data_IF_408740553756
#
_entry.id   IF_408740553756
#
_cell.length_a   1.000
_cell.length_b   1.000
_cell.length_c   1.000
_cell.angle_alpha   90.00
_cell.angle_beta   90.00
_cell.angle_gamma   90.00
#
_symmetry.space_group_name_H-M   'P 1'
#
loop_
_entity.id
_entity.type
_entity.pdbx_description
1 polymer ?
#
# COMPACT_ATOMS: atom_id res chain seq x y z
N UNK A 1 -34.65 43.37 23.26
CA UNK A 1 -35.22 43.40 22.34
C UNK A 1 -34.56 43.26 20.77
N UNK A 2 -34.99 42.75 19.82
CA UNK A 2 -34.71 42.15 18.73
C UNK A 2 -33.37 43.47 18.26
N UNK A 3 -32.18 42.31 17.09
CA UNK A 3 -31.72 43.03 16.44
C UNK A 3 -32.26 42.70 15.14
N UNK A 4 -31.74 43.95 14.40
CA UNK A 4 -32.02 44.02 12.91
C UNK A 4 -30.62 43.35 12.69
N UNK A 5 -30.91 41.81 11.45
CA UNK A 5 -29.57 41.10 11.29
C UNK A 5 -29.37 42.10 10.05
N UNK A 6 -28.11 42.30 9.12
CA UNK A 6 -28.03 42.55 8.01
C UNK A 6 -26.93 41.51 7.38
N UNK A 7 -27.42 40.75 6.27
CA UNK A 7 -27.15 39.85 5.37
C UNK A 7 -26.03 38.83 5.69
N UNK A 8 -26.93 37.13 5.78
CA UNK A 8 -26.47 35.88 5.47
C UNK A 8 -26.78 35.14 3.83
N UNK A 9 -25.74 34.58 3.46
CA UNK A 9 -26.21 34.12 2.02
C UNK A 9 -25.24 34.95 1.01
N UNK A 10 -24.31 33.96 0.58
CA UNK A 10 -24.16 32.65 0.67
C UNK A 10 -24.12 31.99 -0.60
N UNK A 11 -23.02 32.45 -1.89
CA UNK A 11 -22.77 31.34 -2.67
C UNK A 11 -21.93 31.77 -2.99
N UNK A 12 -20.57 30.82 -2.32
CA UNK A 12 -19.06 30.73 -3.17
C UNK A 12 -18.58 29.49 -2.52
N UNK A 13 -19.44 28.28 -3.13
CA UNK A 13 -19.92 26.99 -3.30
C UNK A 13 -19.35 26.49 -4.41
N UNK A 14 -18.68 27.62 -5.59
CA UNK A 14 -18.22 27.65 -6.26
C UNK A 14 -16.31 27.26 -6.64
N UNK A 15 -15.69 27.54 -5.36
CA UNK A 15 -14.52 27.40 -5.46
C UNK A 15 -13.79 26.27 -5.01
N UNK A 16 -14.28 25.56 -3.88
CA UNK A 16 -14.07 24.42 -3.25
C UNK A 16 -13.70 22.70 -3.91
N UNK A 17 -14.53 22.92 -4.98
CA UNK A 17 -14.94 21.52 -5.71
C UNK A 17 -13.55 21.51 -6.73
N UNK A 18 -13.00 22.70 -7.21
CA UNK A 18 -12.37 22.78 -8.30
C UNK A 18 -10.50 22.26 -7.97
N UNK A 19 -10.55 22.08 -6.77
CA UNK A 19 -8.94 21.39 -6.56
C UNK A 19 -9.71 19.88 -6.28
N UNK A 20 -10.34 19.07 -6.52
CA UNK A 20 -10.36 17.72 -6.35
C UNK A 20 -11.23 16.88 -7.92
N UNK A 21 -11.81 17.89 -8.64
CA UNK A 21 -12.03 17.43 -10.03
C UNK A 21 -11.96 18.85 -11.07
N UNK A 22 -10.59 17.97 -11.72
CA UNK A 22 -10.01 19.37 -12.49
C UNK A 22 -11.00 19.96 -13.49
N UNK A 23 -10.63 20.80 -13.88
CA UNK A 23 -11.74 21.48 -14.95
C UNK A 23 -10.51 22.94 -15.81
N UNK A 24 -10.04 22.43 -16.79
CA UNK A 24 -9.45 24.16 -17.68
C UNK A 24 -8.16 24.03 -17.73
N UNK A 25 -7.38 24.07 -17.99
CA UNK A 25 -6.07 24.22 -19.17
C UNK A 25 -4.77 24.79 -17.98
N UNK A 26 -3.75 23.96 -18.08
CA UNK A 26 -2.75 24.09 -17.33
C UNK A 26 -2.05 23.51 -16.13
N UNK A 27 -1.59 22.56 -17.12
CA UNK A 27 0.49 22.15 -16.16
C UNK A 27 0.51 21.73 -15.05
N UNK A 28 -0.32 21.61 -14.09
CA UNK A 28 -0.22 21.08 -12.92
C UNK A 28 -1.33 20.24 -12.25
N UNK A 29 -0.67 18.66 -12.02
CA UNK A 29 -1.43 17.95 -11.25
C UNK A 29 -1.42 17.60 -9.55
N UNK A 30 -2.30 17.74 -9.34
CA UNK A 30 -2.70 17.35 -7.70
C UNK A 30 -2.82 15.77 -7.28
N UNK A 31 -2.58 15.73 -6.20
CA UNK A 31 -2.42 14.38 -5.53
C UNK A 31 -2.81 12.90 -6.15
N UNK A 32 -4.41 13.30 -6.53
CA UNK A 32 -5.54 12.63 -6.83
C UNK A 32 -4.87 12.58 -8.55
N UNK A 33 -4.45 12.82 -9.11
CA UNK A 33 -3.80 13.09 -10.47
C UNK A 33 -2.46 12.40 -10.59
N UNK A 34 -1.53 11.93 -9.56
CA UNK A 34 -0.25 10.98 -9.45
C UNK A 34 -1.19 9.81 -9.07
N UNK A 35 -2.56 9.28 -8.74
CA UNK A 35 -2.88 8.46 -8.62
C UNK A 35 -4.04 7.42 -9.42
N UNK A 36 -4.71 8.27 -10.08
CA UNK A 36 -5.79 8.04 -11.35
C UNK A 36 -5.50 8.61 -12.36
N UNK A 37 -4.11 9.18 -12.79
CA UNK A 37 -3.62 9.68 -14.45
C UNK A 37 -4.61 10.68 -14.98
N UNK A 38 -4.26 11.86 -14.89
CA UNK A 38 -5.11 12.85 -15.73
C UNK A 38 -4.07 13.43 -16.60
N UNK A 39 -3.02 13.41 -17.27
CA UNK A 39 -2.55 13.79 -18.28
C UNK A 39 -1.35 13.17 -18.75
N UNK A 40 -0.27 13.64 -20.51
CA UNK A 40 0.43 12.43 -20.49
C UNK A 40 1.85 11.90 -20.04
N UNK A 41 1.75 12.09 -18.39
CA UNK A 41 2.41 11.39 -17.44
C UNK A 41 1.23 9.95 -16.92
N UNK A 42 1.45 9.24 -17.09
CA UNK A 42 0.89 8.33 -16.29
C UNK A 42 1.09 7.53 -14.88
N UNK A 43 -0.28 8.09 -13.94
CA UNK A 43 -0.35 7.73 -12.65
C UNK A 43 0.18 5.91 -12.19
N UNK A 44 0.28 6.05 -10.94
CA UNK A 44 0.48 4.35 -10.41
C UNK A 44 -0.22 3.50 -10.74
N UNK A 45 -2.10 3.94 -10.54
CA UNK A 45 -2.87 3.21 -11.62
C UNK A 45 -3.08 3.18 -12.79
N UNK A 46 -2.80 4.22 -13.87
CA UNK A 46 -2.64 4.37 -15.22
C UNK A 46 -1.62 2.81 -15.66
N UNK A 47 -0.25 3.32 -14.51
CA UNK A 47 0.88 2.47 -14.97
C UNK A 47 0.26 0.61 -14.56
N UNK A 48 -0.64 0.44 -13.40
CA UNK A 48 -1.17 -0.93 -13.32
C UNK A 48 -2.13 -1.30 -14.02
N UNK A 49 -3.21 -0.25 -14.49
CA UNK A 49 -4.36 -0.66 -15.54
C UNK A 49 -4.57 -0.32 -16.77
N UNK A 50 -3.53 0.66 -16.98
CA UNK A 50 -3.69 1.00 -18.54
C UNK A 50 -4.51 2.40 -18.59
N UNK A 51 -3.92 3.50 -18.61
CA UNK A 51 -4.72 4.58 -18.99
C UNK A 51 -4.97 4.47 -20.80
N UNK A 52 -6.31 5.33 -21.02
CA UNK A 52 -6.87 4.93 -22.39
C UNK A 52 -5.95 5.65 -23.63
N UNK A 53 -4.59 5.59 -23.16
CA UNK A 53 -3.67 6.22 -24.43
C UNK A 53 -2.16 5.47 -24.70
N UNK A 54 -2.58 4.15 -25.48
CA UNK A 54 -1.54 3.75 -26.35
C UNK A 54 -0.36 2.71 -25.48
N UNK A 55 -0.31 3.51 -23.91
CA UNK A 55 0.57 2.58 -23.02
C UNK A 55 -0.17 2.12 -22.44
N UNK A 56 0.93 0.35 -22.37
CA UNK A 56 0.02 -0.96 -21.70
C UNK A 56 0.40 -0.50 -20.22
N UNK A 57 -0.41 -0.33 -19.41
CA UNK A 57 -0.29 -0.59 -17.82
C UNK A 57 -0.15 -2.33 -17.56
N UNK A 58 0.46 -2.61 -16.19
CA UNK A 58 1.16 -3.76 -15.89
C UNK A 58 -0.12 -4.98 -16.16
N UNK A 59 -1.58 -4.24 -16.16
CA UNK A 59 -2.55 -5.16 -16.03
C UNK A 59 -2.52 -5.47 -17.21
N UNK A 60 -2.55 -4.65 -18.28
CA UNK A 60 -2.80 -4.88 -19.84
C UNK A 60 -1.73 -5.62 -20.41
N UNK A 61 -0.11 -5.91 -19.72
CA UNK A 61 0.97 -6.39 -20.25
C UNK A 61 0.72 -8.03 -19.33
N UNK A 62 -0.28 -7.79 -18.55
CA UNK A 62 -0.88 -9.35 -17.72
C UNK A 62 -2.19 -9.79 -18.83
N UNK A 63 -2.88 -9.21 -18.71
CA UNK A 63 -4.38 -9.95 -19.25
C UNK A 63 -4.44 -9.65 -21.12
N UNK A 64 -3.79 -8.82 -21.75
CA UNK A 64 -3.97 -8.36 -23.10
C UNK A 64 -4.84 -7.34 -22.89
N UNK A 65 -4.52 -5.48 -23.24
CA UNK A 65 -4.85 -4.64 -23.65
C UNK A 65 -5.10 -4.63 -25.15
N UNK A 66 -6.46 -4.30 -25.47
CA UNK A 66 -6.86 -4.31 -27.21
C UNK A 66 -6.29 -3.62 -28.20
N UNK A 67 -4.88 -3.97 -28.14
CA UNK A 67 -4.09 -3.11 -29.30
C UNK A 67 -3.07 -4.28 -29.98
N UNK A 68 -2.93 -5.54 -30.45
CA UNK A 68 -1.99 -6.11 -30.80
C UNK A 68 -1.16 -6.84 -30.61
N UNK A 69 -0.89 -6.53 -29.04
CA UNK A 69 0.49 -6.96 -28.26
C UNK A 69 -0.40 -7.95 -26.99
N UNK A 70 0.09 -9.46 -28.01
CA UNK A 70 -0.62 -10.35 -26.55
C UNK A 70 0.59 -10.23 -25.24
N UNK A 71 -0.56 -9.76 -24.60
CA UNK A 71 -0.22 -10.01 -22.62
C UNK A 71 0.25 -11.65 -22.58
N UNK A 72 1.07 -11.48 -21.10
CA UNK A 72 1.70 -12.65 -20.45
C UNK A 72 0.51 -13.72 -20.07
N UNK A 73 -0.43 -13.14 -19.71
CA UNK A 73 -1.66 -14.57 -19.87
C UNK A 73 -2.33 -14.45 -21.61
N UNK A 74 -1.88 -13.65 -22.18
CA UNK A 74 -2.47 -13.92 -23.81
C UNK A 74 -1.45 -14.84 -23.85
N UNK A 75 -0.04 -14.81 -24.01
CA UNK A 75 0.61 -15.97 -24.15
C UNK A 75 0.77 -17.51 -23.43
N UNK A 76 0.69 -17.11 -22.11
CA UNK A 76 0.00 -18.28 -21.70
C UNK A 76 -1.57 -19.08 -22.01
N UNK A 77 -2.28 -18.20 -22.00
CA UNK A 77 -3.65 -18.68 -22.21
C UNK A 77 -4.11 -19.05 -24.33
N UNK A 78 -3.29 -18.65 -25.08
CA UNK A 78 -3.44 -18.59 -26.59
C UNK A 78 -4.39 -17.87 -26.89
N UNK A 79 -3.61 -16.63 -27.74
CA UNK A 79 -4.39 -15.62 -28.32
C UNK A 79 -4.18 -16.48 -29.92
N UNK A 80 -5.61 -16.46 -30.11
CA UNK A 80 -6.12 -17.04 -31.49
C UNK A 80 -5.74 -15.97 -32.49
N UNK A 81 -4.76 -16.16 -33.49
CA UNK A 81 -4.49 -14.97 -34.72
C UNK A 81 -4.56 -15.73 -35.82
N UNK A 82 -5.98 -15.43 -36.79
CA UNK A 82 -5.82 -15.72 -38.05
C UNK A 82 -4.64 -15.84 -39.19
N UNK A 83 -5.11 -16.62 -39.85
CA UNK A 83 -4.04 -17.58 -40.74
C UNK A 83 -3.31 -16.67 -41.80
N UNK A 84 -1.88 -16.81 -41.85
CA UNK A 84 -0.86 -16.37 -42.96
C UNK A 84 -0.46 -17.89 -43.76
N UNK A 85 -0.50 -18.36 -44.60
CA UNK A 85 0.40 -19.10 -45.25
C UNK A 85 1.71 -18.58 -45.93
N UNK A 86 2.92 -18.97 -45.05
CA UNK A 86 4.37 -19.02 -46.01
C UNK A 86 5.12 -19.71 -44.84
N UNK A 87 5.36 -20.57 -45.70
CA UNK A 87 6.65 -21.84 -44.73
C UNK A 87 8.12 -21.08 -44.12
N UNK A 88 7.96 -21.49 -42.77
CA UNK A 88 9.39 -22.16 -42.72
C UNK A 88 9.70 -22.72 -41.41
N UNK A 89 10.00 -23.01 -40.81
CA UNK A 89 10.08 -23.89 -39.24
C UNK A 89 11.24 -23.69 -38.60
N UNK A 90 11.26 -22.23 -37.95
CA UNK A 90 12.61 -22.08 -36.87
C UNK A 90 12.24 -22.47 -35.25
N UNK A 91 13.39 -22.37 -34.96
CA UNK A 91 12.96 -23.97 -33.91
C UNK A 91 12.58 -23.36 -32.26
N UNK A 92 12.21 -21.60 -32.40
CA UNK A 92 11.73 -21.38 -30.99
C UNK A 92 10.58 -21.22 -30.96
N UNK A 93 9.21 -21.91 -31.79
CA UNK A 93 8.07 -22.09 -31.27
C UNK A 93 7.45 -22.30 -29.69
N UNK A 94 7.68 -21.68 -28.83
CA UNK A 94 6.93 -22.12 -27.31
C UNK A 94 5.91 -21.43 -27.28
N UNK A 95 4.66 -21.94 -28.24
CA UNK A 95 3.48 -21.85 -27.72
C UNK A 95 3.77 -21.85 -25.75
N UNK A 96 2.55 -20.91 -25.44
CA UNK A 96 2.85 -20.53 -23.66
C UNK A 96 1.66 -21.73 -23.23
N UNK A 97 1.75 -21.57 -22.02
CA UNK A 97 1.29 -23.24 -21.30
C UNK A 97 0.29 -23.94 -21.78
N UNK A 98 -0.96 -22.99 -22.22
CA UNK A 98 -2.29 -23.72 -22.97
C UNK A 98 -2.34 -23.79 -24.36
N UNK A 99 -1.23 -22.95 -24.96
CA UNK A 99 -1.19 -23.25 -26.94
C UNK A 99 -0.63 -24.64 -26.81
N UNK A 100 -1.15 -25.13 -28.14
CA UNK A 100 -1.02 -26.69 -28.69
C UNK A 100 0.92 -26.97 -28.73
N UNK A 101 1.42 -26.35 -28.51
CA UNK A 101 3.28 -26.40 -27.93
C UNK A 101 3.70 -26.44 -26.54
N UNK A 102 2.65 -25.78 -25.74
CA UNK A 102 3.35 -25.67 -24.47
C UNK A 102 2.87 -26.75 -23.41
N UNK A 103 3.22 -26.48 -21.78
CA UNK A 103 3.29 -27.22 -21.22
C UNK A 103 1.63 -28.61 -21.42
N UNK A 104 0.98 -28.11 -21.11
CA UNK A 104 -0.84 -28.65 -21.37
C UNK A 104 -0.91 -29.08 -22.46
N UNK A 105 -0.53 -28.12 -23.93
CA UNK A 105 0.03 -28.59 -25.15
C UNK A 105 0.35 -29.70 -25.52
N UNK A 106 1.89 -29.94 -25.24
CA UNK A 106 2.27 -31.10 -24.73
C UNK A 106 1.94 -31.84 -24.08
N UNK A 107 1.18 -31.86 -22.78
CA UNK A 107 0.56 -33.14 -22.08
C UNK A 107 -1.10 -33.35 -22.29
N UNK A 108 -1.33 -32.76 -23.64
CA UNK A 108 -2.85 -33.15 -23.67
C UNK A 108 -2.92 -33.16 -25.11
N UNK A 109 -1.18 -32.61 -25.91
CA UNK A 109 -1.55 -33.27 -27.64
C UNK A 109 -0.81 -34.60 -27.64
N UNK A 110 -1.14 -35.30 -28.98
CA UNK A 110 -0.89 -36.46 -29.35
C UNK A 110 0.37 -37.08 -29.22
N UNK A 111 1.55 -36.15 -27.90
CA UNK A 111 2.94 -36.85 -28.15
C UNK A 111 2.84 -36.80 -26.50
N UNK A 112 3.04 -36.14 -25.82
CA UNK A 112 2.81 -36.11 -24.20
C UNK A 112 2.68 -37.33 -23.87
N UNK A 113 2.86 -37.48 -21.90
CA UNK A 113 2.70 -38.02 -20.97
C UNK A 113 1.11 -38.43 -21.11
N UNK A 114 0.33 -38.28 -21.42
CA UNK A 114 -1.11 -38.66 -21.99
C UNK A 114 -1.26 -39.82 -23.33
N UNK A 115 -0.09 -39.46 -23.82
CA UNK A 115 -0.28 -40.53 -25.33
C UNK A 115 0.90 -41.44 -25.16
N UNK A 116 1.68 -41.30 -23.90
CA UNK A 116 2.73 -42.35 -23.56
C UNK A 116 1.95 -43.51 -22.68
N UNK A 117 0.96 -43.56 -21.82
CA UNK A 117 0.13 -44.68 -21.37
C UNK A 117 -0.93 -45.06 -22.50
N UNK A 118 -0.56 -44.74 -23.68
CA UNK A 118 -1.30 -45.53 -24.57
C UNK A 118 -0.31 -46.37 -25.56
N UNK A 119 -0.45 -48.00 -24.59
CA UNK A 119 0.06 -48.51 -25.01
C UNK A 119 -0.19 -50.18 -24.41
N UNK A 120 -1.58 -50.51 -25.00
CA UNK A 120 -1.79 -51.83 -24.54
C UNK A 120 -3.05 -51.40 -23.68
N UNK A 121 -4.43 -50.58 -24.11
CA UNK A 121 -5.83 -51.39 -22.72
C UNK A 121 -6.54 -50.07 -22.77
N UNK A 122 -8.03 -50.71 -24.08
CA UNK A 122 -9.32 -50.21 -23.84
C UNK A 122 -9.85 -48.67 -23.89
N UNK A 123 -8.64 -47.70 -23.93
CA UNK A 123 -8.76 -46.27 -23.27
C UNK A 123 -8.07 -45.74 -24.49
N UNK A 124 -8.67 -45.65 -25.54
CA UNK A 124 -9.13 -44.70 -26.66
C UNK A 124 -10.04 -43.56 -26.81
N UNK A 125 -10.16 -43.02 -25.89
CA UNK A 125 -11.15 -42.35 -25.88
C UNK A 125 -10.70 -41.32 -24.92
N UNK A 126 -9.83 -40.40 -25.10
CA UNK A 126 -9.33 -38.90 -24.39
C UNK A 126 -9.84 -37.76 -25.37
N UNK A 127 -9.88 -37.99 -26.10
CA UNK A 127 -10.65 -36.99 -27.46
C UNK A 127 -12.26 -36.57 -26.75
N UNK A 128 -12.53 -36.24 -25.12
CA UNK A 128 -13.84 -35.82 -24.58
C UNK A 128 -13.97 -34.08 -24.25
N UNK A 129 -12.91 -33.65 -24.08
CA UNK A 129 -13.40 -32.34 -22.97
C UNK A 129 -12.69 -31.45 -23.64
N UNK A 130 -13.68 -30.23 -23.99
CA UNK A 130 -12.88 -29.11 -24.61
C UNK A 130 -13.59 -27.63 -24.00
N UNK A 131 -12.96 -26.66 -24.00
CA UNK A 131 -13.75 -25.53 -23.36
C UNK A 131 -14.38 -25.14 -22.65
N UNK A 132 -13.15 -25.97 -21.70
CA UNK A 132 -13.30 -25.86 -19.61
C UNK A 132 -13.36 -24.13 -19.68
N UNK A 133 -13.91 -23.18 -19.43
CA UNK A 133 -13.94 -21.90 -18.86
C UNK A 133 -14.57 -22.19 -17.20
N UNK A 134 -13.93 -20.70 -16.53
CA UNK A 134 -14.28 -20.51 -15.21
C UNK A 134 -15.52 -19.52 -15.52
N UNK A 135 -16.94 -19.69 -14.95
CA UNK A 135 -17.81 -18.90 -15.62
C UNK A 135 -18.29 -18.05 -14.18
N UNK A 136 -18.01 -18.35 -12.94
CA UNK A 136 -18.34 -18.07 -11.22
C UNK A 136 -17.27 -18.64 -10.30
N UNK A 137 -16.78 -17.54 -9.40
CA UNK A 137 -15.73 -18.00 -8.33
C UNK A 137 -16.50 -17.07 -7.04
N UNK A 138 -16.67 -18.20 -5.93
CA UNK A 138 -17.28 -17.57 -4.80
C UNK A 138 -16.09 -16.65 -4.05
N UNK A 139 -16.63 -15.79 -3.88
CA UNK A 139 -15.52 -14.70 -2.54
C UNK A 139 -14.79 -15.63 -2.44
N UNK A 140 -13.49 -15.80 -2.25
CA UNK A 140 -12.63 -16.46 -1.19
C UNK A 140 -12.67 -16.26 0.29
N UNK A 141 -12.83 -17.07 1.40
CA UNK A 141 -12.52 -16.75 2.39
C UNK A 141 -10.87 -17.26 2.87
N UNK A 142 -10.44 -16.09 3.21
CA UNK A 142 -8.95 -16.07 3.55
C UNK A 142 -8.64 -16.32 4.86
N UNK A 143 -8.03 -17.48 5.65
CA UNK A 143 -7.38 -17.13 6.97
C UNK A 143 -5.91 -17.20 6.83
N UNK A 144 -5.64 -16.16 7.77
CA UNK A 144 -4.14 -15.84 8.27
C UNK A 144 -3.31 -16.50 9.54
N UNK A 145 -2.70 -17.28 9.62
CA UNK A 145 -1.94 -17.86 11.01
C UNK A 145 -0.48 -17.62 10.73
N UNK A 146 -0.34 -16.80 11.60
CA UNK A 146 1.63 -16.48 11.90
C UNK A 146 2.10 -17.69 12.50
N UNK A 147 2.81 -18.00 12.14
CA UNK A 147 4.41 -18.67 12.89
C UNK A 147 5.15 -18.69 12.81
N UNK A 148 5.88 -18.43 14.36
CA UNK A 148 7.34 -17.59 15.17
C UNK A 148 8.14 -18.38 14.43
N UNK A 149 8.95 -17.51 13.23
CA UNK A 149 10.18 -17.74 12.91
C UNK A 149 10.31 -18.65 11.38
N UNK A 150 8.84 -18.71 11.50
CA UNK A 150 9.37 -19.32 9.86
C UNK A 150 8.32 -18.49 9.06
N UNK A 151 7.42 -17.53 9.42
CA UNK A 151 6.20 -16.73 8.46
C UNK A 151 4.73 -16.91 8.90
N UNK A 152 4.38 -16.51 7.60
CA UNK A 152 3.05 -16.30 7.73
C UNK A 152 1.99 -17.71 6.77
N UNK A 153 1.82 -18.28 7.44
CA UNK A 153 0.59 -19.65 7.19
C UNK A 153 -1.10 -18.95 6.12
N UNK A 154 -0.96 -19.06 5.30
CA UNK A 154 -2.01 -18.62 4.49
C UNK A 154 -3.12 -19.67 3.98
N UNK A 155 -4.28 -19.73 3.80
CA UNK A 155 -5.20 -20.63 4.21
C UNK A 155 -6.43 -20.01 2.99
N UNK A 156 -6.67 -20.26 2.10
CA UNK A 156 -7.80 -19.65 1.07
C UNK A 156 -8.80 -20.79 0.36
N UNK A 157 -10.11 -20.73 0.77
CA UNK A 157 -10.89 -21.41 0.82
C UNK A 157 -12.07 -20.94 -0.88
N UNK A 158 -12.60 -21.39 -1.70
CA UNK A 158 -13.12 -21.06 -2.77
C UNK A 158 -13.66 -22.08 -3.09
N UNK A 159 -15.42 -21.69 -3.92
CA UNK A 159 -15.61 -22.51 -4.95
C UNK A 159 -15.45 -22.55 -6.25
N UNK A 160 -15.23 -23.19 -7.14
CA UNK A 160 -15.12 -22.55 -8.73
C UNK A 160 -16.15 -23.08 -9.62
N UNK A 161 -17.18 -22.53 -10.07
CA UNK A 161 -18.11 -23.19 -11.23
C UNK A 161 -17.71 -22.94 -12.63
N UNK A 162 -17.40 -24.16 -13.38
CA UNK A 162 -16.33 -24.04 -14.91
C UNK A 162 -17.24 -25.02 -15.21
N UNK A 163 -17.88 -24.10 -16.45
CA UNK A 163 -18.43 -24.68 -17.94
C UNK A 163 -17.21 -25.42 -18.22
N UNK A 164 -17.82 -26.70 -19.82
CA UNK A 164 -17.39 -26.69 -20.67
C UNK A 164 -18.13 -27.82 -21.21
N UNK A 165 -17.31 -28.61 -22.76
CA UNK A 165 -18.06 -28.92 -23.01
C UNK A 165 -17.43 -30.73 -23.30
N UNK A 166 -18.31 -31.94 -23.38
CA UNK A 166 -17.56 -33.65 -23.41
C UNK A 166 -18.44 -33.79 -24.98
N UNK A 167 -17.82 -34.61 -25.27
CA UNK A 167 -18.62 -35.49 -26.60
C UNK A 167 -19.89 -36.05 -26.27
N UNK A 168 -19.82 -36.09 -24.72
CA UNK A 168 -21.35 -36.62 -24.39
C UNK A 168 -22.58 -34.92 -23.95
N UNK A 169 -21.91 -34.58 -24.28
CA UNK A 169 -22.80 -33.03 -23.92
C UNK A 169 -22.29 -32.24 -22.89
N UNK A 170 -22.94 -30.75 -22.74
CA UNK A 170 -22.39 -29.81 -21.84
C UNK A 170 -21.98 -30.36 -20.44
N UNK A 171 -20.84 -30.05 -19.69
CA UNK A 171 -20.83 -30.10 -18.70
C UNK A 171 -20.50 -28.86 -17.85
N UNK A 172 -21.09 -29.08 -16.43
CA UNK A 172 -21.29 -27.85 -15.51
C UNK A 172 -20.67 -28.32 -13.56
N UNK A 173 -19.76 -28.06 -14.12
CA UNK A 173 -18.22 -28.27 -12.96
C UNK A 173 -18.30 -27.61 -11.57
N UNK A 174 -18.89 -28.17 -10.59
CA UNK A 174 -18.71 -27.19 -9.34
C UNK A 174 -18.00 -27.84 -8.25
N UNK A 175 -16.48 -27.17 -8.15
CA UNK A 175 -15.17 -27.71 -7.35
C UNK A 175 -14.75 -26.93 -6.07
N UNK A 176 -14.77 -27.23 -4.93
CA UNK A 176 -14.18 -26.84 -3.40
C UNK A 176 -12.87 -26.70 -3.86
N UNK A 177 -11.94 -25.46 -3.58
CA UNK A 177 -10.78 -25.46 -3.58
C UNK A 177 -9.84 -25.01 -2.17
N UNK A 178 -9.11 -25.79 -2.41
CA UNK A 178 -8.53 -24.69 -0.39
C UNK A 178 -7.19 -24.78 -1.08
N UNK A 179 -6.20 -23.96 -0.75
CA UNK A 179 -5.32 -23.06 -1.29
C UNK A 179 -4.40 -22.87 0.13
N UNK A 180 -3.58 -23.70 0.29
CA UNK A 180 -2.60 -23.54 1.64
C UNK A 180 -1.37 -23.33 0.73
N UNK A 181 -0.77 -21.83 1.48
CA UNK A 181 0.39 -21.54 1.23
C UNK A 181 0.96 -21.27 2.53
N UNK A 182 2.62 -21.85 2.45
CA UNK A 182 3.40 -21.08 3.71
C UNK A 182 4.70 -19.84 2.85
N UNK A 183 4.54 -18.79 3.52
CA UNK A 183 5.36 -17.81 2.66
C UNK A 183 6.16 -17.17 4.36
N UNK A 184 7.43 -17.30 3.43
CA UNK A 184 7.81 -16.23 4.49
C UNK A 184 8.26 -14.88 4.48
N UNK A 185 8.71 -14.12 5.55
CA UNK A 185 9.19 -12.89 5.60
C UNK A 185 10.29 -12.55 5.42
N UNK A 186 11.34 -12.23 4.08
CA UNK A 186 12.19 -11.69 3.68
C UNK A 186 12.45 -10.35 3.65
N UNK A 187 13.89 -9.84 3.45
CA UNK A 187 14.55 -8.68 3.51
C UNK A 187 15.05 -8.57 1.61
N UNK A 188 15.08 -7.84 1.45
CA UNK A 188 15.91 -6.71 -0.20
C UNK A 188 17.39 -6.44 0.47
N UNK A 189 17.65 -6.63 -0.63
CA UNK A 189 19.19 -5.87 -0.61
C UNK A 189 19.17 -4.54 -0.10
N UNK A 190 17.83 -4.07 -0.90
CA UNK A 190 17.50 -2.66 -0.41
C UNK A 190 17.00 -2.45 1.03
N UNK A 191 16.95 -3.56 1.83
CA UNK A 191 16.18 -2.98 3.24
C UNK A 191 15.14 -3.25 3.14
N UNK A 192 14.09 -3.55 1.80
CA UNK A 192 12.21 -3.63 1.77
C UNK A 192 12.31 -5.19 2.36
N UNK A 193 10.68 -5.22 3.12
CA UNK A 193 10.09 -6.55 3.49
C UNK A 193 9.18 -6.93 2.40
N UNK A 194 10.19 -8.22 2.53
CA UNK A 194 9.10 -9.01 1.05
C UNK A 194 8.94 -10.09 1.75
N UNK A 195 7.26 -10.82 1.36
CA UNK A 195 6.77 -11.93 1.46
C UNK A 195 6.93 -12.81 0.21
N UNK A 196 7.42 -14.32 0.38
CA UNK A 196 7.76 -14.89 -0.30
C UNK A 196 7.68 -16.59 -0.20
N UNK A 197 6.61 -16.89 -0.92
CA UNK A 197 5.95 -18.31 -1.09
C UNK A 197 7.35 -19.12 -1.33
N UNK A 198 7.50 -20.17 0.20
CA UNK A 198 8.01 -20.97 0.02
C UNK A 198 7.21 -22.47 -0.33
N UNK A 199 5.79 -22.44 0.32
CA UNK A 199 5.38 -24.00 -0.72
C UNK A 199 4.01 -23.38 -1.34
N UNK A 200 3.48 -24.16 -1.81
CA UNK A 200 2.33 -23.46 -2.08
C UNK A 200 1.31 -25.26 -2.39
N UNK A 201 0.18 -25.97 -1.86
CA UNK A 201 -0.64 -26.73 -2.04
C UNK A 201 -2.08 -26.27 -2.37
N UNK A 202 -2.58 -26.63 -3.43
CA UNK A 202 -4.07 -26.47 -3.74
C UNK A 202 -4.86 -27.85 -3.78
N UNK A 203 -5.71 -27.99 -3.11
CA UNK A 203 -6.56 -28.94 -2.77
C UNK A 203 -7.98 -28.99 -3.71
N UNK A 204 -8.14 -30.08 -4.15
CA UNK A 204 -9.39 -29.84 -5.15
C UNK A 204 -10.58 -30.91 -3.61
N UNK A 205 -11.35 -30.09 -3.36
CA UNK A 205 -12.60 -31.24 -3.17
C UNK A 205 -14.28 -30.79 -3.52
N UNK A 206 -14.93 -31.71 -3.35
CA UNK A 206 -16.17 -31.73 -3.41
C UNK A 206 -16.71 -31.48 -4.60
N UNK A 207 -15.72 -32.20 -5.70
CA UNK A 207 -15.53 -32.03 -7.48
C UNK A 207 -17.82 -32.25 -7.19
N UNK A 208 -18.59 -31.81 -8.20
CA UNK A 208 -19.50 -32.34 -8.31
C UNK A 208 -19.89 -31.90 -9.74
N UNK A 209 -20.18 -32.70 -10.78
CA UNK A 209 -20.20 -33.08 -11.99
C UNK A 209 -21.19 -33.60 -12.62
N UNK A 210 -22.08 -32.47 -13.37
CA UNK A 210 -23.37 -32.60 -13.78
C UNK A 210 -23.46 -32.14 -15.35
N UNK A 211 -23.45 -33.55 -15.97
CA UNK A 211 -24.08 -33.43 -17.42
C UNK A 211 -25.50 -32.85 -17.64
N UNK A 212 -25.56 -31.97 -18.97
CA UNK A 212 -26.86 -31.33 -18.73
C UNK A 212 -27.68 -32.48 -19.83
N UNK A 213 -27.01 -32.95 -20.52
CA UNK A 213 -27.33 -33.26 -21.61
C UNK A 213 -27.17 -34.74 -22.52
N UNK A 214 -26.62 -35.75 -21.25
CA UNK A 214 -25.81 -36.60 -21.25
C UNK A 214 -26.16 -38.02 -20.38
N UNK A 215 -25.60 -39.14 -21.13
CA UNK A 215 -26.40 -40.74 -20.13
C UNK A 215 -25.66 -41.51 -19.46
N UNK A 216 -24.22 -41.15 -19.55
CA UNK A 216 -23.01 -41.82 -19.06
C UNK A 216 -22.36 -40.98 -18.01
N UNK A 217 -22.75 -40.45 -16.55
CA UNK A 217 -21.90 -40.06 -15.34
C UNK A 217 -20.35 -40.56 -15.24
N UNK A 218 -20.50 -42.07 -14.84
CA UNK A 218 -19.60 -42.48 -14.26
C UNK A 218 -18.20 -42.53 -14.85
N UNK A 219 -18.08 -42.76 -15.73
CA UNK A 219 -16.51 -42.72 -16.40
C UNK A 219 -15.84 -41.31 -16.75
N UNK A 220 -17.07 -40.25 -17.01
CA UNK A 220 -16.60 -39.05 -17.47
C UNK A 220 -16.27 -38.21 -15.98
N UNK A 221 -16.63 -39.11 -14.80
CA UNK A 221 -16.68 -38.40 -13.26
C UNK A 221 -15.09 -38.59 -13.22
N UNK A 222 -14.73 -39.30 -13.53
CA UNK A 222 -13.37 -40.38 -13.16
C UNK A 222 -12.04 -39.41 -13.98
N UNK A 223 -12.86 -38.64 -15.39
CA UNK A 223 -11.48 -38.70 -16.09
C UNK A 223 -11.47 -37.23 -16.05
N UNK A 224 -12.62 -35.98 -15.55
CA UNK A 224 -12.89 -35.13 -15.52
C UNK A 224 -11.87 -34.89 -13.73
N UNK A 225 -12.55 -35.28 -13.05
CA UNK A 225 -11.71 -35.36 -11.93
C UNK A 225 -10.50 -35.59 -11.71
N UNK A 226 -9.53 -36.25 -12.51
CA UNK A 226 -8.10 -36.51 -12.63
C UNK A 226 -7.39 -35.19 -13.34
N UNK A 227 -8.24 -34.73 -14.58
CA UNK A 227 -7.73 -33.62 -15.52
C UNK A 227 -7.82 -32.23 -14.24
N UNK A 228 -8.60 -32.29 -13.95
CA UNK A 228 -8.84 -30.96 -12.85
C UNK A 228 -7.82 -31.13 -11.32
N UNK A 229 -7.47 -32.14 -11.04
CA UNK A 229 -6.33 -32.52 -10.10
C UNK A 229 -5.26 -32.17 -10.57
N UNK A 230 -4.88 -32.74 -11.73
CA UNK A 230 -3.76 -32.10 -12.64
C UNK A 230 -3.16 -30.89 -13.02
N UNK A 231 -4.67 -29.60 -13.40
CA UNK A 231 -4.65 -28.94 -14.07
C UNK A 231 -4.80 -27.26 -13.32
N UNK A 232 -5.52 -27.57 -12.01
CA UNK A 232 -6.29 -26.88 -11.15
C UNK A 232 -4.98 -25.89 -10.40
N UNK A 233 -4.31 -27.38 -9.68
CA UNK A 233 -2.97 -26.88 -8.69
C UNK A 233 -2.14 -25.81 -9.33
N UNK A 234 -1.57 -26.23 -10.53
CA UNK A 234 -0.69 -25.87 -11.14
C UNK A 234 -1.06 -24.50 -12.21
N UNK A 235 -2.01 -24.05 -11.57
CA UNK A 235 -2.83 -22.56 -12.06
C UNK A 235 -3.18 -21.60 -11.21
N UNK A 236 -3.68 -22.37 -9.78
CA UNK A 236 -4.06 -21.76 -8.79
C UNK A 236 -2.63 -21.36 -7.87
N UNK A 237 -2.21 -22.17 -7.52
CA UNK A 237 -0.46 -21.62 -7.07
C UNK A 237 0.00 -20.33 -7.60
N UNK A 238 0.34 -20.49 -8.83
CA UNK A 238 1.33 -18.78 -9.68
C UNK A 238 0.05 -17.89 -9.43
N UNK A 239 -1.56 -17.66 -9.46
CA UNK A 239 -1.61 -16.94 -9.29
C UNK A 239 -1.91 -16.27 -7.94
N UNK A 240 -1.96 -16.99 -6.94
CA UNK A 240 -1.67 -16.71 -5.44
C UNK A 240 -0.15 -15.89 -5.40
N UNK A 241 1.05 -16.26 -6.30
CA UNK A 241 2.10 -15.41 -6.29
C UNK A 241 1.66 -14.11 -7.04
N UNK A 242 1.21 -13.88 -7.80
CA UNK A 242 0.75 -12.98 -8.68
C UNK A 242 0.49 -11.58 -7.40
N UNK A 243 -0.69 -12.31 -6.08
CA UNK A 243 -1.37 -11.54 -4.87
C UNK A 243 -0.75 -11.03 -4.58
N UNK A 244 0.25 -11.95 -3.78
CA UNK A 244 1.40 -11.85 -3.13
C UNK A 244 2.51 -10.47 -3.35
N UNK A 245 2.97 -10.95 -4.89
CA UNK A 245 3.76 -9.31 -5.48
C UNK A 245 2.65 -8.52 -5.19
N UNK A 246 1.93 -8.00 -5.44
CA UNK A 246 0.61 -7.07 -5.46
C UNK A 246 0.93 -6.14 -4.06
N UNK A 247 1.02 -7.53 -2.80
CA UNK A 247 0.81 -7.06 -1.48
C UNK A 247 2.29 -7.23 -1.24
N UNK A 248 3.47 -7.66 -1.94
CA UNK A 248 4.69 -6.85 -1.73
C UNK A 248 4.63 -5.19 -2.39
N UNK A 249 4.11 -5.22 -3.47
CA UNK A 249 4.11 -4.29 -4.09
C UNK A 249 3.52 -2.78 -2.69
N UNK A 250 2.64 -3.12 -1.71
CA UNK A 250 2.24 -2.17 -1.28
C UNK A 250 3.31 -2.28 0.19
N UNK A 251 4.23 -3.39 0.02
CA UNK A 251 5.51 -3.58 1.56
C UNK A 251 6.49 -2.17 1.14
N UNK A 252 6.78 -1.97 0.22
CA UNK A 252 7.63 -1.07 -0.61
C UNK A 252 7.47 0.04 0.19
N UNK A 253 5.89 0.45 0.40
CA UNK A 253 5.39 2.11 1.17
C UNK A 253 6.49 1.84 2.44
N UNK A 254 6.60 0.96 3.13
CA UNK A 254 7.72 1.56 4.38
C UNK A 254 8.65 2.57 4.11
N UNK A 255 9.63 1.79 2.90
CA UNK A 255 10.74 2.84 2.45
C UNK A 255 10.02 4.09 2.14
N UNK A 256 9.23 5.02 2.62
CA UNK A 256 8.85 6.03 2.17
C UNK A 256 9.40 7.08 2.77
N UNK A 257 9.50 8.47 1.67
CA UNK A 257 9.84 9.85 2.25
C UNK A 257 8.72 10.56 2.20
N UNK A 258 8.48 11.10 3.75
CA UNK A 258 6.80 11.67 3.93
C UNK A 258 7.72 13.54 3.88
N UNK A 259 6.68 14.20 3.08
CA UNK A 259 6.91 15.57 3.70
C UNK A 259 6.87 16.13 4.95
N UNK A 260 6.93 17.10 5.16
CA UNK A 260 6.98 17.87 6.42
C UNK A 260 6.50 19.13 6.58
N UNK A 261 6.57 19.65 4.98
CA UNK A 261 5.16 20.58 4.59
C UNK A 261 6.70 21.36 4.18
N UNK A 262 7.27 22.77 4.65
CA UNK A 262 7.96 23.64 3.95
C UNK A 262 9.33 23.19 4.76
N UNK A 263 9.46 22.52 5.90
CA UNK A 263 9.96 22.57 6.78
C UNK A 263 11.23 21.45 6.46
N UNK A 264 11.31 20.43 5.63
CA UNK A 264 11.72 19.74 5.57
C UNK A 264 11.03 17.95 5.19
N UNK A 265 11.80 16.42 5.26
CA UNK A 265 10.94 15.36 5.14
C UNK A 265 11.53 14.53 6.15
N UNK A 266 10.74 13.62 6.70
CA UNK A 266 11.04 12.34 7.30
C UNK A 266 10.76 11.13 6.35
N UNK A 267 12.06 9.98 6.50
CA UNK A 267 12.75 8.76 5.93
C UNK A 267 12.46 7.83 6.37
N UNK A 268 11.84 6.91 6.32
CA UNK A 268 11.71 5.53 7.57
C UNK A 268 12.38 4.98 6.45
N UNK A 269 12.87 3.77 6.92
CA UNK A 269 13.48 2.52 6.77
C UNK A 269 13.63 1.59 7.42
N UNK A 270 13.91 0.33 7.09
CA UNK A 270 13.59 -1.01 8.16
C UNK A 270 14.93 -1.51 8.61
N UNK A 271 15.16 -1.53 9.87
CA UNK A 271 16.13 -1.39 10.19
C UNK A 271 16.63 -2.90 10.84
N UNK A 272 15.46 -3.78 10.85
CA UNK A 272 15.93 -5.23 10.69
C UNK A 272 15.04 -6.17 10.14
N UNK A 273 15.68 -7.24 9.95
CA UNK A 273 14.02 -8.15 9.18
C UNK A 273 12.93 -8.48 9.99
N UNK A 274 11.93 -8.44 9.66
CA UNK A 274 10.62 -8.02 10.43
C UNK A 274 10.38 -9.88 11.27
N UNK A 275 10.17 -9.07 12.34
CA UNK A 275 9.70 -10.48 13.11
C UNK A 275 8.29 -11.20 13.44
N UNK A 276 8.12 -11.91 13.03
CA UNK A 276 7.08 -12.94 13.46
C UNK A 276 6.60 -13.64 14.21
N UNK A 277 5.81 -13.28 15.25
CA UNK A 277 5.61 -13.59 16.24
C UNK A 277 4.48 -14.65 16.19
N UNK A 278 3.68 -15.34 17.06
CA UNK A 278 2.59 -16.16 17.09
C UNK A 278 1.19 -14.85 16.83
N UNK A 279 1.40 -14.16 17.05
CA UNK A 279 -0.14 -13.20 17.33
C UNK A 279 0.08 -11.80 16.35
N UNK A 280 0.98 -11.50 15.93
CA UNK A 280 1.64 -10.08 15.72
C UNK A 280 3.09 -10.53 14.68
N UNK A 281 3.39 -9.03 13.58
CA UNK A 281 3.97 -8.94 13.13
C UNK A 281 5.06 -7.52 13.45
N UNK A 282 6.18 -7.79 13.96
CA UNK A 282 7.17 -6.66 14.27
C UNK A 282 7.81 -5.86 13.56
N UNK A 283 7.90 -4.97 13.49
CA UNK A 283 8.59 -3.97 11.77
C UNK A 283 9.78 -3.12 12.70
N UNK A 284 10.95 -3.10 12.77
CA UNK A 284 11.74 -2.10 13.17
C UNK A 284 11.98 -1.15 12.11
N UNK A 285 11.73 0.38 12.53
CA UNK A 285 11.68 1.54 11.30
C UNK A 285 13.03 2.28 11.95
N UNK A 286 14.10 2.52 11.36
CA UNK A 286 14.68 3.46 11.35
C UNK A 286 14.21 5.16 10.89
N UNK A 287 14.10 6.10 11.61
CA UNK A 287 13.12 7.25 11.08
C UNK A 287 14.42 8.57 10.89
N UNK A 288 14.42 9.39 9.88
CA UNK A 288 15.62 10.29 9.85
C UNK A 288 15.36 11.55 9.54
N UNK A 289 15.14 12.46 10.32
CA UNK A 289 14.52 13.67 10.39
C UNK A 289 15.66 14.95 9.15
N UNK A 290 15.39 15.36 7.88
CA UNK A 290 16.50 15.84 7.05
C UNK A 290 15.29 17.24 6.64
N UNK A 291 15.97 18.43 6.66
CA UNK A 291 15.37 19.60 6.36
C UNK A 291 15.30 20.00 5.19
N UNK A 292 14.81 21.18 4.82
CA UNK A 292 14.45 21.81 3.20
C UNK A 292 16.29 21.74 2.41
N UNK A 293 16.59 21.25 2.01
CA UNK A 293 17.97 21.22 1.10
C UNK A 293 19.19 20.33 1.76
N UNK A 294 18.42 18.88 2.61
CA UNK A 294 19.37 17.73 2.80
C UNK A 294 19.66 18.03 4.26
N UNK A 295 20.34 18.63 4.99
CA UNK A 295 20.86 18.81 6.42
C UNK A 295 19.89 17.91 7.01
N UNK A 296 20.75 16.98 8.01
CA UNK A 296 20.40 16.33 9.15
C UNK A 296 20.51 16.96 10.65
N UNK A 297 18.74 16.41 10.80
CA UNK A 297 18.93 17.40 12.15
C UNK A 297 18.57 16.28 13.22
N UNK A 298 19.81 16.65 14.21
CA UNK A 298 20.32 16.38 15.54
C UNK A 298 20.12 14.99 15.13
N UNK A 299 20.34 13.83 14.10
CA UNK A 299 20.45 12.93 14.25
C UNK A 299 21.46 11.73 14.96
N UNK A 300 21.26 11.25 16.13
CA UNK A 300 22.52 11.17 17.05
C UNK A 300 23.32 10.05 16.55
N UNK A 301 24.97 10.84 15.67
CA UNK A 301 25.57 9.90 15.82
C UNK A 301 26.44 9.20 16.80
N UNK A 302 26.56 7.81 16.46
CA UNK A 302 26.79 6.84 17.58
C UNK A 302 26.41 6.44 18.69
N UNK A 303 25.01 7.10 18.84
CA UNK A 303 23.83 6.46 20.05
C UNK A 303 23.07 5.49 19.09
N UNK A 304 23.09 4.22 18.99
CA UNK A 304 22.23 3.48 18.87
C UNK A 304 21.20 3.36 19.86
N UNK A 305 19.89 4.05 19.81
CA UNK A 305 18.55 4.00 20.37
C UNK A 305 18.47 3.04 20.57
N UNK A 306 18.06 2.68 22.11
CA UNK A 306 17.30 1.24 22.24
C UNK A 306 16.12 1.13 21.30
N UNK A 307 15.51 -0.26 21.18
CA UNK A 307 14.32 -0.59 20.69
C UNK A 307 13.06 -0.23 21.78
N UNK A 308 11.88 0.27 21.19
CA UNK A 308 10.92 0.50 21.43
C UNK A 308 10.47 -0.83 21.79
N UNK A 309 10.38 -0.95 23.40
CA UNK A 309 9.27 -2.00 23.87
C UNK A 309 7.74 -1.39 23.56
N UNK A 310 7.11 -2.39 23.03
CA UNK A 310 5.77 -1.91 23.12
C UNK A 310 4.58 -3.02 24.03
N UNK A 311 3.58 -2.34 24.71
CA UNK A 311 3.15 -3.38 25.35
C UNK A 311 2.42 -4.13 24.62
N UNK A 312 1.71 -5.35 25.16
CA UNK A 312 1.07 -6.48 24.47
C UNK A 312 -0.28 -5.63 23.48
N UNK A 313 0.12 -6.51 22.66
CA UNK A 313 -1.43 -6.00 21.69
C UNK A 313 -2.78 -6.91 22.53
N UNK A 314 -4.02 -6.32 22.30
CA UNK A 314 -5.26 -6.96 23.41
C UNK A 314 -5.63 -8.01 22.29
N UNK A 315 -6.18 -7.10 20.69
CA UNK A 315 -6.68 -7.86 19.78
C UNK A 315 -5.29 -7.99 18.34
N UNK A 316 -5.84 -9.37 17.79
CA UNK A 316 -5.03 -9.48 16.75
C UNK A 316 -5.35 -8.47 15.46
N UNK A 317 -6.37 -7.72 15.71
CA UNK A 317 -6.88 -6.75 14.35
C UNK A 317 -6.49 -5.29 14.76
N UNK A 318 -5.69 -4.80 15.87
CA UNK A 318 -5.06 -4.09 16.32
C UNK A 318 -3.56 -3.60 15.66
N UNK A 319 -3.41 -2.20 15.19
CA UNK A 319 -1.71 -2.18 15.33
C UNK A 319 -1.39 -1.15 16.43
N UNK A 320 0.17 -1.64 16.94
CA UNK A 320 0.65 -0.52 17.36
C UNK A 320 1.80 0.11 16.76
N UNK A 321 2.45 1.81 17.50
CA UNK A 321 3.43 1.94 16.74
C UNK A 321 4.17 2.84 17.67
N UNK A 322 5.04 2.21 17.85
CA UNK A 322 5.98 3.29 18.95
C UNK A 322 6.84 4.48 18.19
N UNK A 323 6.60 5.85 18.88
CA UNK A 323 7.49 6.47 18.65
C UNK A 323 9.01 7.07 19.57
N UNK A 324 10.05 6.90 19.41
CA UNK A 324 10.58 7.87 20.04
C UNK A 324 10.91 9.37 20.53
N UNK A 325 11.29 9.13 21.40
CA UNK A 325 11.44 10.62 22.08
C UNK A 325 12.39 11.22 21.05
N UNK A 326 13.55 11.00 20.81
CA UNK A 326 14.47 11.47 19.68
C UNK A 326 14.05 12.09 18.54
N UNK A 327 13.02 10.74 17.87
CA UNK A 327 12.43 11.33 16.65
C UNK A 327 11.43 13.00 16.87
N UNK A 328 10.77 12.30 18.08
CA UNK A 328 9.54 13.65 18.27
C UNK A 328 10.47 15.16 18.27
N UNK A 329 11.60 15.17 19.20
CA UNK A 329 12.77 15.89 18.85
C UNK A 329 13.20 16.46 17.88
N UNK A 330 13.38 16.11 17.02
CA UNK A 330 14.15 16.16 15.76
C UNK A 330 13.00 16.73 15.04
N UNK A 331 11.92 16.28 15.13
CA UNK A 331 10.63 16.89 14.42
C UNK A 331 10.61 18.25 14.91
N UNK A 332 10.47 18.71 16.46
CA UNK A 332 9.81 20.05 16.81
C UNK A 332 11.57 20.85 16.65
N UNK A 333 12.75 20.24 16.43
CA UNK A 333 13.45 21.02 16.32
C UNK A 333 13.95 21.69 14.79
N UNK A 334 12.89 20.84 14.15
CA UNK A 334 13.21 21.16 12.65
C UNK A 334 12.33 22.61 12.51
N UNK A 335 10.93 22.32 13.08
CA UNK A 335 10.13 23.64 13.43
C UNK A 335 10.94 24.95 14.17
N UNK A 336 11.65 24.69 14.87
CA UNK A 336 12.17 25.47 15.57
C UNK A 336 13.48 26.23 14.72
N UNK A 337 14.02 25.34 13.89
CA UNK A 337 15.38 26.15 13.18
C UNK A 337 14.33 26.87 11.82
N UNK A 338 13.55 26.70 11.66
CA UNK A 338 12.41 27.26 10.39
C UNK A 338 12.10 28.44 11.03
N UNK A 339 11.77 28.71 12.51
CA UNK A 339 11.40 29.98 13.13
C UNK A 339 9.86 29.80 13.15
N UNK A 340 9.28 28.47 12.74
CA UNK A 340 7.81 28.67 13.02
C UNK A 340 7.47 28.01 14.19
N UNK A 341 8.10 28.70 15.38
CA UNK A 341 7.61 28.44 17.17
C UNK A 341 8.16 30.44 16.84
N UNK A 342 8.29 30.97 16.13
CA UNK A 342 8.36 32.32 16.65
C UNK A 342 6.71 33.02 16.55
N UNK A 343 6.81 33.72 17.52
CA UNK A 343 5.24 34.86 16.97
C UNK A 343 5.47 35.97 18.09
N UNK A 344 4.91 37.02 16.79
CA UNK A 344 4.83 38.30 17.33
C UNK A 344 3.59 38.85 17.94
N UNK A 345 3.17 39.37 19.05
CA UNK A 345 2.11 39.88 19.66
C UNK A 345 2.09 41.16 19.82
N UNK A 346 1.04 41.99 19.13
CA UNK A 346 0.72 43.13 18.93
C UNK A 346 -0.35 43.40 19.94
N UNK A 347 -0.55 43.86 21.25
CA UNK A 347 -1.99 44.10 21.60
C UNK A 347 -1.54 43.88 23.14
N UNK A 348 -1.05 45.48 24.02
CA UNK A 348 -1.04 45.88 25.14
C UNK A 348 -0.73 46.82 25.08
N UNK A 349 -1.46 47.93 25.84
CA UNK A 349 -1.29 49.51 26.47
C UNK A 349 -0.61 49.48 27.73
N UNK A 350 0.63 50.60 27.68
CA UNK A 350 1.15 50.64 28.65
C UNK A 350 1.08 52.17 29.75
N UNK A 351 -0.03 52.42 29.70
CA UNK A 351 -0.03 54.17 30.20
C UNK A 351 1.14 54.46 31.54
N UNK A 352 1.99 54.04 32.11
CA UNK A 352 2.45 54.05 33.24
C UNK A 352 3.81 54.29 33.14
N UNK A 353 3.73 53.75 32.36
CA UNK A 353 5.53 54.81 31.51
C UNK A 353 5.64 55.65 30.56
N UNK A 354 4.59 55.74 30.16
CA UNK A 354 4.64 56.61 28.98
C UNK A 354 3.19 57.89 29.34
N UNK A 355 3.40 59.34 29.25
CA UNK A 355 1.98 60.18 29.48
C UNK A 355 0.61 59.86 28.50
N UNK A 356 0.95 59.07 27.55
CA UNK A 356 -0.14 58.57 26.19
C UNK A 356 -0.04 57.09 26.20
N UNK A 357 -0.64 56.03 26.31
CA UNK A 357 -1.06 54.83 26.21
C UNK A 357 -0.42 54.34 24.88
N UNK A 358 0.54 53.66 24.75
CA UNK A 358 1.01 53.37 23.35
C UNK A 358 1.16 51.67 23.34
N UNK A 359 1.12 51.33 22.29
CA UNK A 359 1.00 49.81 21.92
C UNK A 359 2.33 48.97 22.14
N UNK A 360 2.14 47.90 23.10
CA UNK A 360 3.37 46.57 23.35
C UNK A 360 3.58 46.15 22.01
N UNK A 361 4.51 45.93 21.45
CA UNK A 361 4.98 44.71 20.34
C UNK A 361 5.54 43.67 21.53
N UNK A 362 5.55 42.57 21.57
CA UNK A 362 6.33 41.20 22.13
C UNK A 362 6.49 40.59 21.12
N UNK A 363 8.21 40.24 20.91
CA UNK A 363 8.70 38.95 19.69
C UNK A 363 8.76 37.81 20.73
N UNK A 364 8.30 36.84 20.83
CA UNK A 364 8.68 35.43 21.36
C UNK A 364 8.84 34.43 20.31
N UNK A 365 10.58 34.14 20.93
CA UNK A 365 11.55 33.07 20.30
C UNK A 365 11.58 31.72 20.69
N UNK A 366 11.98 30.82 19.87
CA UNK A 366 12.66 29.72 20.84
C UNK A 366 13.93 29.68 20.42
N UNK A 367 15.16 29.82 21.03
CA UNK A 367 16.38 29.76 20.53
C UNK A 367 16.80 28.71 20.89
N UNK A 368 17.22 27.45 21.15
CA UNK A 368 17.48 26.25 21.31
C UNK A 368 16.30 25.51 21.21
N UNK A 369 16.57 24.42 20.90
CA UNK A 369 15.97 23.32 20.48
C UNK A 369 15.11 21.89 21.58
N UNK A 370 14.24 22.55 21.02
CA UNK A 370 13.25 21.43 22.62
C UNK A 370 13.19 20.09 22.91
N UNK A 371 13.17 19.98 24.14
CA UNK A 371 13.67 18.38 24.37
C UNK A 371 12.27 18.01 24.67
N UNK A 372 12.24 16.70 24.16
CA UNK A 372 10.84 15.78 24.57
C UNK A 372 11.11 14.83 25.33
N UNK A 373 10.66 14.64 26.18
CA UNK A 373 10.43 13.05 27.83
C UNK A 373 9.06 12.46 27.41
N UNK A 374 9.08 11.51 27.00
CA UNK A 374 7.87 10.32 27.20
C UNK A 374 8.62 9.62 28.28
N UNK A 375 6.90 9.89 29.57
CA UNK A 375 6.27 9.44 30.46
C UNK A 375 5.36 8.42 30.76
N UNK A 376 5.23 7.46 30.91
CA UNK A 376 3.91 6.41 31.31
C UNK A 376 3.09 7.26 31.18
N UNK A 377 1.61 7.35 30.04
CA UNK A 377 1.16 8.46 30.02
C UNK A 377 0.69 9.79 29.70
N UNK A 378 2.05 10.80 30.13
CA UNK A 378 2.32 11.88 29.73
C UNK A 378 3.47 12.09 28.77
N UNK A 379 3.43 12.87 27.85
CA UNK A 379 4.13 13.72 27.13
C UNK A 379 4.96 15.17 27.68
N UNK A 380 5.73 15.54 27.62
CA UNK A 380 6.83 16.38 28.28
C UNK A 380 7.94 17.18 26.73
N UNK A 381 7.57 18.54 26.87
CA UNK A 381 8.02 19.30 25.95
C UNK A 381 8.76 20.43 26.96
N UNK A 382 10.20 20.25 27.07
CA UNK A 382 10.85 21.55 27.44
C UNK A 382 11.27 22.38 26.37
N UNK A 383 11.01 23.98 26.61
CA UNK A 383 11.94 24.59 25.75
C UNK A 383 12.02 25.82 26.28
N UNK A 384 12.96 26.91 25.85
CA UNK A 384 13.15 28.04 26.35
C UNK A 384 12.89 28.91 25.58
N UNK A 385 11.81 29.88 25.93
CA UNK A 385 11.43 31.03 25.20
C UNK A 385 12.22 32.02 25.67
N UNK A 386 12.45 32.70 24.79
CA UNK A 386 12.77 34.04 24.77
C UNK A 386 11.56 35.04 24.68
N UNK A 387 11.50 36.11 25.10
CA UNK A 387 10.44 37.24 24.96
C UNK A 387 11.43 38.51 24.97
N UNK A 388 10.79 39.40 24.15
CA UNK A 388 11.70 40.46 23.80
C UNK A 388 10.50 41.69 24.03
N UNK A 389 10.53 42.72 24.56
CA UNK A 389 9.33 43.68 25.01
C UNK A 389 9.75 45.09 24.25
N UNK A 390 8.62 45.93 23.63
CA UNK A 390 8.86 46.74 22.58
C UNK A 390 7.88 47.56 23.00
N UNK A 391 8.20 49.23 23.26
CA UNK A 391 6.64 50.35 23.16
C UNK A 391 7.02 50.71 21.34
N UNK A 392 6.01 50.72 20.75
CA UNK A 392 6.07 50.89 19.49
C UNK A 392 5.63 52.59 19.92
N UNK A 393 6.31 53.84 18.90
CA UNK A 393 6.58 54.66 19.17
C UNK A 393 5.64 55.52 17.82
N UNK A 394 5.06 57.02 18.00
CA UNK A 394 4.33 57.71 17.51
C UNK A 394 5.17 57.43 15.73
N UNK A 395 6.03 57.15 15.71
CA UNK A 395 7.06 57.19 14.16
C UNK A 395 7.10 55.51 13.67
N UNK A 396 6.48 54.65 14.88
CA UNK A 396 6.62 53.34 14.29
C UNK A 396 7.91 52.76 14.69
N UNK A 397 8.82 53.15 15.41
CA UNK A 397 10.55 52.61 15.73
C UNK A 397 10.08 52.23 17.25
N UNK A 398 10.48 50.69 17.18
CA UNK A 398 10.31 50.21 18.45
C UNK A 398 11.57 50.35 19.35
N UNK A 399 11.19 50.73 20.68
CA UNK A 399 12.01 50.93 21.63
C UNK A 399 11.77 49.71 22.63
N UNK A 400 13.42 49.03 22.79
CA UNK A 400 13.52 47.93 23.87
C UNK A 400 13.06 48.29 25.21
N UNK A 401 12.07 47.85 26.19
CA UNK A 401 11.69 47.85 27.77
C UNK A 401 12.44 46.38 28.21
N UNK A 402 12.32 45.72 27.70
CA UNK A 402 13.05 43.88 28.46
C UNK A 402 13.09 42.90 27.84
N UNK A 403 13.98 42.19 28.33
CA UNK A 403 14.15 41.01 27.83
C UNK A 403 13.97 39.67 28.67
N UNK A 404 12.88 38.82 28.68
CA UNK A 404 12.59 37.96 29.31
C UNK A 404 12.91 36.68 28.71
N UNK A 405 13.48 35.30 30.04
CA UNK A 405 13.91 34.50 29.89
C UNK A 405 13.30 33.00 30.43
N UNK A 406 12.29 32.59 30.10
CA UNK A 406 11.46 31.32 30.56
C UNK A 406 11.89 30.07 30.29
N UNK A 407 11.93 28.95 30.86
CA UNK A 407 11.90 27.60 30.77
C UNK A 407 10.33 27.00 30.75
N UNK A 408 9.59 26.72 29.91
CA UNK A 408 8.96 26.58 29.82
C UNK A 408 8.48 25.02 29.42
N UNK A 409 7.81 24.30 30.30
CA UNK A 409 7.45 22.73 30.32
C UNK A 409 6.34 22.73 29.56
N UNK A 410 5.66 21.89 28.75
CA UNK A 410 4.74 21.93 28.24
C UNK A 410 4.38 20.21 28.46
N UNK A 411 2.86 20.20 28.71
CA UNK A 411 2.45 18.88 28.26
C UNK A 411 1.99 18.78 26.99
N UNK A 412 2.11 17.61 26.63
CA UNK A 412 1.80 16.94 24.99
C UNK A 412 0.80 16.02 25.13
N UNK A 413 -0.40 16.21 24.24
CA UNK A 413 -1.29 15.27 23.82
C UNK A 413 -0.84 14.47 22.62
N UNK A 414 -0.74 13.47 22.59
CA UNK A 414 -0.88 12.67 20.83
C UNK A 414 -2.36 12.15 20.51
N UNK A 415 -2.36 12.57 19.51
CA UNK A 415 -3.52 11.87 19.12
C UNK A 415 -3.49 11.95 17.17
N UNK A 416 -4.24 10.69 16.45
CA UNK A 416 -4.14 10.66 15.33
C UNK A 416 -5.60 11.30 14.61
N UNK A 417 -5.26 11.58 13.22
CA UNK A 417 -6.00 12.09 12.26
C UNK A 417 -5.66 11.81 11.41
N UNK A 418 -6.47 10.97 10.68
CA UNK A 418 -6.35 10.51 9.14
C UNK A 418 -5.10 9.58 9.47
N UNK A 419 -4.03 9.63 8.86
CA UNK A 419 -2.59 9.27 8.73
C UNK A 419 -1.25 10.15 9.33
N UNK A 420 -2.07 11.06 10.00
CA UNK A 420 -1.04 12.22 10.85
C UNK A 420 -1.24 11.78 12.19
N UNK A 421 0.17 12.16 12.90
CA UNK A 421 0.33 12.28 14.79
C UNK A 421 0.00 13.94 14.29
N UNK A 422 -1.33 14.38 15.11
CA UNK A 422 -1.12 15.75 15.68
C UNK A 422 -0.90 16.07 16.77
N UNK A 423 0.31 16.92 18.12
CA UNK A 423 0.43 16.96 18.85
C UNK A 423 -0.28 17.83 19.34
N UNK A 424 -0.85 18.20 20.43
CA UNK A 424 -1.03 19.59 21.33
C UNK A 424 -0.57 19.41 22.19
N UNK A 425 -0.24 20.80 22.68
CA UNK A 425 0.99 21.38 23.69
C UNK A 425 -0.12 22.15 24.76
N UNK A 426 0.47 22.50 26.14
CA UNK A 426 -0.32 23.24 27.04
C UNK A 426 0.59 23.45 27.84
N UNK A 427 0.41 24.70 28.46
CA UNK A 427 1.30 24.90 29.52
C UNK A 427 0.58 24.23 31.14
N UNK A 428 1.10 23.28 31.73
CA UNK A 428 1.12 22.65 33.03
C UNK A 428 0.51 23.50 34.37
N UNK A 429 -1.29 23.21 34.19
CA UNK A 429 -1.66 24.34 35.08
C UNK A 429 -1.43 23.76 36.76
#
# INVERSE_FOLDING_TARGET
MNVPSGSGGGDLVGGLVGGLLGGGGGGGGGLLGGVLGGGQGGGLLGGVLGGGGGGGGLLGGVLGGGGGGGGLLGGVLGGGGGGSASGDPGPDNNGGILGNGGLLGGLLGGGGLLGILGNGGILNTVQGITGLRIIDLTLPQVSLHLLPGIGVHLNVYTKVAINGNSLLGFLDILVEVNITARTRLTQETSGVPRLVIEDCHALLGGINIRLLRGLLSGILDGLVRNLLQGVLPGLLCPVLNIVLDLVNGLLLSVNSLVPLGLVGSIQYTVSSLPIVTGQFIELDLNTVVSQLGGGLIDYPLGHLEKPISLPPMKEASESQLGLSANFLGCVLTALQKEGLMDLEVTNGDVAAMYKEERPLVMKISVPSAPMVKLQNKKGIVQLFVRTEVYVSNVDASLTPLCVLGVDAQLQAQFSVRGDKLKISMSVER
#
